data_IF_882202043449
#
_entry.id   IF_882202043449
#
_cell.length_a   1.000
_cell.length_b   1.000
_cell.length_c   1.000
_cell.angle_alpha   90.00
_cell.angle_beta   90.00
_cell.angle_gamma   90.00
#
_symmetry.space_group_name_H-M   'P 1'
#
loop_
_entity.id
_entity.type
_entity.pdbx_description
1 polymer ?
#
# COMPACT_ATOMS: atom_id res chain seq x y z
N UNK A 1 23.08 11.15 -8.89
CA UNK A 1 21.91 10.52 -8.29
C UNK A 1 21.22 11.69 -7.21
N UNK A 2 20.29 12.51 -7.29
CA UNK A 2 19.62 13.79 -6.39
C UNK A 2 18.97 12.81 -5.65
N UNK A 3 18.81 13.41 -4.31
CA UNK A 3 18.69 12.82 -3.08
C UNK A 3 16.77 12.95 -3.18
N UNK A 4 15.69 12.51 -3.20
CA UNK A 4 15.08 12.64 -2.72
C UNK A 4 14.23 13.81 -2.37
N UNK A 5 13.14 14.94 -3.11
CA UNK A 5 12.96 15.83 -2.52
C UNK A 5 13.87 17.05 -2.85
N UNK A 6 14.84 16.96 -3.60
CA UNK A 6 15.60 17.88 -4.32
C UNK A 6 15.54 18.18 -5.87
N UNK A 7 15.04 19.64 -5.84
CA UNK A 7 14.70 19.62 -7.94
C UNK A 7 16.22 19.47 -8.21
N UNK A 8 15.99 19.04 -9.58
CA UNK A 8 17.32 18.75 -10.76
C UNK A 8 18.08 19.99 -10.55
N UNK A 9 19.29 20.28 -10.97
CA UNK A 9 19.85 21.40 -11.01
C UNK A 9 18.65 22.42 -12.23
N UNK A 10 18.41 23.54 -11.85
CA UNK A 10 17.77 24.54 -12.79
C UNK A 10 18.62 25.13 -13.19
N UNK A 11 18.83 25.41 -14.88
CA UNK A 11 19.81 25.75 -15.62
C UNK A 11 18.50 26.79 -16.34
N UNK A 12 19.35 28.17 -15.69
CA UNK A 12 18.77 29.70 -16.55
C UNK A 12 19.96 30.19 -16.92
N UNK A 13 19.74 30.19 -18.78
CA UNK A 13 20.13 30.56 -19.50
C UNK A 13 20.73 31.94 -19.16
N UNK A 14 22.03 32.50 -19.63
CA UNK A 14 22.63 34.14 -19.57
C UNK A 14 21.47 34.96 -20.48
N UNK A 15 20.40 34.65 -21.34
CA UNK A 15 19.88 35.43 -22.15
C UNK A 15 18.29 35.14 -21.41
N UNK A 16 18.26 34.37 -19.99
CA UNK A 16 16.91 34.35 -19.94
C UNK A 16 16.07 36.00 -19.57
N UNK A 17 14.78 36.00 -19.55
CA UNK A 17 14.60 37.34 -18.97
C UNK A 17 14.69 38.04 -17.45
N UNK A 18 14.59 36.60 -16.67
CA UNK A 18 14.86 36.87 -15.64
C UNK A 18 16.35 36.87 -14.64
N UNK A 19 17.31 36.82 -15.34
CA UNK A 19 18.32 36.34 -15.25
C UNK A 19 19.45 37.55 -15.24
N UNK A 20 19.53 38.30 -14.26
CA UNK A 20 20.01 39.73 -14.42
C UNK A 20 21.72 39.41 -14.63
N UNK A 21 22.44 38.77 -14.44
CA UNK A 21 23.91 38.45 -14.28
C UNK A 21 24.52 38.22 -16.09
N UNK A 22 23.96 38.40 -17.10
CA UNK A 22 24.34 37.98 -18.39
C UNK A 22 25.20 36.77 -18.38
N UNK A 23 25.31 36.00 -17.47
CA UNK A 23 25.94 34.33 -17.75
C UNK A 23 24.88 33.55 -16.92
N UNK A 24 25.42 32.19 -18.08
CA UNK A 24 24.24 31.03 -18.01
C UNK A 24 24.59 30.59 -15.74
N UNK A 25 23.52 30.32 -15.35
CA UNK A 25 23.63 30.17 -13.78
C UNK A 25 22.79 29.01 -14.01
N UNK A 26 23.48 27.98 -12.89
CA UNK A 26 23.02 26.73 -12.00
C UNK A 26 22.52 26.91 -11.08
N UNK A 27 20.94 26.63 -10.71
CA UNK A 27 20.82 26.92 -9.10
C UNK A 27 20.84 24.98 -8.87
N UNK A 28 21.21 25.02 -8.40
CA UNK A 28 21.76 23.45 -7.24
C UNK A 28 20.11 22.96 -6.98
N UNK A 29 20.30 23.36 -6.24
CA UNK A 29 18.71 23.33 -5.25
C UNK A 29 17.77 24.63 -5.12
N UNK A 30 16.73 24.43 -5.72
CA UNK A 30 15.57 25.71 -4.46
C UNK A 30 14.17 24.71 -3.95
N UNK A 31 13.66 25.14 -3.17
CA UNK A 31 12.27 24.64 -2.66
C UNK A 31 11.22 25.87 -3.09
N UNK A 32 10.12 25.10 -3.24
CA UNK A 32 9.07 26.02 -4.30
C UNK A 32 8.00 26.33 -2.38
N UNK A 33 8.63 26.95 -1.73
CA UNK A 33 8.19 27.72 -0.53
C UNK A 33 6.92 28.41 -0.94
N UNK A 34 6.72 28.88 -1.68
CA UNK A 34 5.55 29.89 -2.48
C UNK A 34 4.71 29.58 -3.02
N UNK A 35 4.84 27.97 -3.28
CA UNK A 35 3.42 27.35 -3.52
C UNK A 35 2.91 26.62 -2.50
N UNK A 36 3.24 26.95 -1.25
CA UNK A 36 2.43 26.36 0.16
C UNK A 36 2.57 24.94 0.15
N UNK A 37 1.68 24.50 1.37
CA UNK A 37 2.25 23.22 1.77
C UNK A 37 2.44 22.26 0.77
N UNK A 38 2.79 21.09 0.53
CA UNK A 38 2.17 19.91 -0.24
C UNK A 38 1.39 18.99 1.09
N UNK A 39 0.08 18.81 0.83
CA UNK A 39 -1.15 18.57 1.33
C UNK A 39 -1.36 16.42 0.60
N UNK A 40 -1.23 15.60 1.65
CA UNK A 40 -1.89 14.56 1.30
C UNK A 40 -3.02 14.17 1.53
N UNK A 41 -4.26 13.24 0.74
CA UNK A 41 -5.24 12.83 0.85
C UNK A 41 -5.34 11.32 0.81
N UNK A 42 -6.10 10.99 1.34
CA UNK A 42 -6.14 9.28 0.96
C UNK A 42 -7.65 8.98 1.27
N UNK A 43 -8.46 8.39 0.07
CA UNK A 43 -9.77 8.20 0.39
C UNK A 43 -9.90 6.21 0.02
N UNK A 44 -10.17 5.52 0.99
CA UNK A 44 -10.04 3.86 1.07
C UNK A 44 -11.94 3.61 0.90
N UNK A 45 -11.82 3.08 -0.05
CA UNK A 45 -13.15 2.24 -0.08
C UNK A 45 -12.98 0.69 0.24
N UNK A 46 -14.06 -0.05 1.16
CA UNK A 46 -14.02 -1.47 1.64
C UNK A 46 -15.25 -1.72 1.32
N UNK A 47 -15.17 -3.10 1.12
CA UNK A 47 -16.27 -3.79 0.26
C UNK A 47 -15.85 -5.32 1.39
N UNK A 48 -16.39 -5.66 1.94
CA UNK A 48 -16.72 -7.18 2.45
C UNK A 48 -17.83 -8.43 2.55
N UNK A 49 -18.25 -9.29 1.91
CA UNK A 49 -18.99 -10.23 1.86
C UNK A 49 -18.39 -12.04 2.40
N UNK A 50 -19.74 -12.08 3.27
CA UNK A 50 -18.89 -13.22 4.47
C UNK A 50 -20.12 -14.06 3.86
N UNK A 51 -20.42 -15.43 3.50
CA UNK A 51 -21.72 -16.52 3.56
C UNK A 51 -20.90 -17.66 4.09
N UNK A 52 -21.31 -18.17 4.85
CA UNK A 52 -21.04 -19.40 5.57
C UNK A 52 -22.25 -20.46 6.27
N UNK A 53 -21.94 -21.79 6.19
CA UNK A 53 -22.80 -22.62 6.86
C UNK A 53 -21.74 -22.98 7.94
N UNK A 54 -23.26 -23.51 9.33
CA UNK A 54 -22.38 -24.25 10.52
C UNK A 54 -23.29 -25.76 10.91
N UNK A 55 -23.00 -26.36 11.33
CA UNK A 55 -23.98 -27.36 11.68
C UNK A 55 -23.03 -28.52 13.07
N UNK A 56 -23.54 -29.28 12.92
CA UNK A 56 -23.55 -30.31 14.66
C UNK A 56 -23.65 -31.38 13.95
N UNK A 57 -22.47 -32.64 14.03
CA UNK A 57 -22.82 -33.84 13.71
C UNK A 57 -23.04 -34.80 15.49
N UNK A 58 -23.90 -35.35 15.53
CA UNK A 58 -24.47 -35.77 16.78
C UNK A 58 -24.47 -34.87 17.89
N UNK A 59 -23.63 -35.42 18.91
CA UNK A 59 -23.57 -34.33 20.16
C UNK A 59 -22.27 -33.62 20.45
N UNK A 60 -21.44 -34.12 20.10
CA UNK A 60 -20.29 -33.57 19.98
C UNK A 60 -19.38 -33.03 19.22
N UNK A 61 -19.91 -33.19 18.18
CA UNK A 61 -19.01 -32.20 17.18
C UNK A 61 -19.62 -31.06 16.03
N UNK A 62 -19.29 -29.44 15.98
CA UNK A 62 -19.27 -28.94 15.33
C UNK A 62 -18.47 -28.88 14.00
N UNK A 63 -18.94 -28.17 12.95
CA UNK A 63 -18.33 -27.75 11.58
C UNK A 63 -19.11 -26.59 11.13
N UNK A 64 -18.03 -25.96 10.45
CA UNK A 64 -18.35 -24.67 9.70
C UNK A 64 -17.46 -24.58 8.33
N UNK A 65 -18.69 -24.31 6.83
CA UNK A 65 -18.09 -23.33 5.70
C UNK A 65 -18.29 -22.45 5.51
N UNK A 66 -17.13 -21.53 5.00
CA UNK A 66 -16.93 -20.21 4.84
C UNK A 66 -16.58 -19.68 3.66
N UNK A 67 -17.08 -18.73 2.51
CA UNK A 67 -16.75 -18.28 1.36
C UNK A 67 -16.28 -16.66 2.09
N UNK A 68 -15.36 -15.84 1.97
CA UNK A 68 -14.76 -14.47 2.42
C UNK A 68 -14.63 -14.11 1.25
N UNK A 69 -15.45 -12.58 0.61
CA UNK A 69 -14.53 -12.33 -0.21
C UNK A 69 -14.93 -10.51 -0.06
N UNK A 70 -12.87 -10.14 0.30
CA UNK A 70 -13.23 -8.78 0.60
C UNK A 70 -12.43 -7.93 -0.55
N UNK A 71 -12.57 -7.04 -0.96
CA UNK A 71 -12.13 -6.06 -1.48
C UNK A 71 -11.82 -4.62 -0.83
N UNK A 72 -10.39 -3.85 -1.36
CA UNK A 72 -10.57 -2.35 -0.80
C UNK A 72 -9.78 -1.96 -2.01
N UNK A 73 -9.96 -0.68 -2.55
CA UNK A 73 -9.62 0.53 -2.92
C UNK A 73 -9.16 1.54 -2.36
N UNK A 74 -8.32 2.48 -3.10
CA UNK A 74 -8.10 3.63 -2.21
C UNK A 74 -7.22 4.39 -3.42
N UNK A 75 -7.61 5.84 -3.31
CA UNK A 75 -7.15 6.91 -3.86
C UNK A 75 -6.18 7.87 -3.16
N UNK A 76 -4.88 7.76 -3.38
CA UNK A 76 -3.85 8.90 -2.81
C UNK A 76 -3.92 9.99 -3.87
N UNK A 77 -4.37 11.26 -2.75
CA UNK A 77 -3.80 12.85 -3.49
C UNK A 77 -2.77 13.24 -3.03
N UNK A 78 -1.93 13.98 -3.47
CA UNK A 78 -0.81 14.79 -3.33
C UNK A 78 -0.94 16.02 -3.71
N UNK A 79 -1.58 17.57 -2.90
CA UNK A 79 -1.09 19.18 -4.04
C UNK A 79 0.44 19.48 -4.06
N UNK A 80 0.39 19.97 -4.98
CA UNK A 80 1.49 21.04 -5.06
C UNK A 80 2.76 20.58 -5.56
N UNK A 81 2.48 19.52 -6.17
CA UNK A 81 3.61 18.92 -6.61
C UNK A 81 4.30 19.61 -8.36
N UNK A 82 5.36 20.07 -8.53
CA UNK A 82 5.93 20.40 -9.64
C UNK A 82 6.07 19.56 -10.92
N UNK A 83 5.24 19.43 -11.68
CA UNK A 83 5.48 19.10 -13.48
C UNK A 83 6.91 19.97 -13.66
N UNK A 84 7.90 18.70 -13.53
CA UNK A 84 9.48 19.38 -13.83
C UNK A 84 9.35 19.71 -15.53
N UNK A 85 8.87 19.05 -16.48
CA UNK A 85 8.86 19.53 -17.77
C UNK A 85 8.14 20.75 -17.77
N UNK A 86 7.51 21.03 -17.20
CA UNK A 86 6.41 22.38 -17.12
C UNK A 86 7.44 23.40 -16.69
N UNK A 87 8.51 23.06 -15.24
CA UNK A 87 9.48 24.34 -15.09
C UNK A 87 10.57 24.49 -16.32
N UNK A 88 10.73 23.75 -16.90
CA UNK A 88 11.85 23.36 -18.01
C UNK A 88 11.57 24.52 -19.19
N UNK A 89 10.00 24.14 -19.60
CA UNK A 89 9.15 24.83 -19.87
C UNK A 89 9.02 26.76 -19.75
N UNK A 90 9.26 26.91 -18.58
CA UNK A 90 9.25 28.15 -18.19
C UNK A 90 10.59 28.91 -17.91
N UNK A 91 11.81 28.12 -18.28
CA UNK A 91 12.92 28.60 -18.64
C UNK A 91 13.27 28.88 -19.69
N UNK A 92 12.39 28.02 -21.27
CA UNK A 92 12.86 28.52 -22.33
C UNK A 92 12.24 29.33 -22.94
N UNK A 93 13.30 30.31 -23.19
CA UNK A 93 12.56 31.42 -24.20
C UNK A 93 11.66 31.21 -25.47
N UNK A 94 11.73 30.10 -26.03
CA UNK A 94 11.23 29.79 -27.47
C UNK A 94 10.01 29.38 -27.10
N UNK A 95 9.82 29.07 -25.56
CA UNK A 95 8.43 28.95 -24.92
C UNK A 95 7.64 29.19 -24.62
N UNK A 96 8.20 30.44 -23.19
CA UNK A 96 7.80 30.82 -22.89
C UNK A 96 7.74 32.32 -22.89
N UNK A 97 6.79 33.05 -22.57
CA UNK A 97 6.60 34.50 -22.76
C UNK A 97 6.53 35.58 -21.39
N UNK A 98 6.76 36.64 -21.11
CA UNK A 98 6.78 37.48 -20.40
C UNK A 98 5.45 38.40 -20.24
N UNK A 99 5.07 38.30 -21.39
CA UNK A 99 3.77 39.34 -21.78
C UNK A 99 2.34 38.68 -20.73
N UNK A 100 1.61 39.67 -20.52
CA UNK A 100 0.14 39.29 -19.58
C UNK A 100 -0.48 38.28 -20.67
N UNK A 101 -0.63 37.28 -19.78
CA UNK A 101 -1.98 36.07 -20.54
C UNK A 101 -0.94 35.06 -21.38
N UNK A 102 0.01 35.14 -21.49
CA UNK A 102 0.94 33.89 -22.27
C UNK A 102 0.52 32.79 -21.74
N UNK A 103 0.31 31.67 -22.42
CA UNK A 103 0.23 30.74 -22.31
C UNK A 103 1.24 29.74 -21.84
N UNK A 104 2.38 30.17 -21.40
CA UNK A 104 3.00 29.57 -20.90
C UNK A 104 4.24 30.59 -20.06
N UNK A 105 3.74 31.03 -18.86
CA UNK A 105 4.62 31.93 -18.53
C UNK A 105 6.12 32.00 -18.13
N UNK A 106 7.34 32.78 -18.14
CA UNK A 106 8.31 32.75 -17.75
C UNK A 106 8.46 32.71 -16.26
N UNK A 107 9.27 32.08 -15.74
CA UNK A 107 9.34 31.47 -14.51
C UNK A 107 10.63 32.22 -14.08
N UNK A 108 10.94 33.14 -12.52
CA UNK A 108 11.45 33.76 -11.72
C UNK A 108 12.01 33.05 -10.93
N UNK A 109 13.11 31.97 -10.92
CA UNK A 109 13.79 31.02 -9.88
C UNK A 109 14.56 31.82 -8.56
N UNK A 110 14.83 33.10 -9.48
CA UNK A 110 15.93 33.27 -8.25
C UNK A 110 15.78 34.36 -7.31
N UNK A 111 14.93 33.54 -6.59
CA UNK A 111 14.62 33.98 -4.87
C UNK A 111 13.37 33.54 -4.71
N UNK A 112 12.94 33.61 -3.32
CA UNK A 112 11.84 33.20 -2.57
C UNK A 112 10.86 34.26 -2.92
N UNK A 113 9.47 33.47 -3.32
CA UNK A 113 8.27 34.99 -4.02
C UNK A 113 8.63 35.29 -5.16
N UNK A 114 9.70 34.85 -6.13
CA UNK A 114 9.92 35.88 -7.41
C UNK A 114 8.94 34.91 -8.33
N UNK A 115 8.45 33.87 -8.11
CA UNK A 115 7.30 33.12 -8.81
C UNK A 115 5.77 33.62 -8.94
N UNK A 116 5.51 34.21 -9.68
CA UNK A 116 3.99 34.76 -9.65
C UNK A 116 3.42 33.44 -9.38
N UNK A 117 1.60 33.80 -9.18
CA UNK A 117 0.50 32.41 -9.13
C UNK A 117 0.54 32.00 -10.71
N UNK A 118 0.72 33.09 -11.74
CA UNK A 118 0.39 31.85 -12.76
C UNK A 118 1.72 30.75 -13.19
N UNK A 119 2.95 31.34 -12.88
CA UNK A 119 3.71 30.36 -12.88
C UNK A 119 3.51 28.95 -12.62
N UNK A 120 2.69 29.50 -10.88
CA UNK A 120 3.00 28.38 -10.32
C UNK A 120 1.39 27.53 -10.14
N UNK A 121 0.89 28.33 -10.72
CA UNK A 121 -0.57 27.18 -11.10
C UNK A 121 -0.07 26.62 -12.45
N UNK A 122 0.97 26.71 -13.62
CA UNK A 122 1.15 26.48 -14.75
C UNK A 122 1.96 25.09 -14.10
N UNK A 123 2.87 25.48 -13.62
CA UNK A 123 4.05 24.31 -12.51
C UNK A 123 3.55 23.23 -11.89
N UNK A 124 2.12 23.74 -10.86
CA UNK A 124 2.20 22.67 -10.21
C UNK A 124 0.86 22.02 -10.69
N UNK A 125 0.76 20.75 -10.21
CA UNK A 125 -0.36 19.68 -10.38
C UNK A 125 -0.26 18.90 -9.01
N UNK A 126 -1.99 18.46 -9.31
CA UNK A 126 -2.30 17.18 -7.68
C UNK A 126 -1.88 16.13 -8.58
N UNK A 127 -1.10 15.42 -8.09
CA UNK A 127 -0.92 13.62 -8.08
C UNK A 127 -2.03 13.14 -7.73
N UNK A 128 -2.43 12.08 -8.42
CA UNK A 128 -3.03 10.83 -7.51
C UNK A 128 -2.89 9.66 -7.98
N UNK A 129 -2.64 8.87 -6.99
CA UNK A 129 -1.52 7.57 -7.21
C UNK A 129 -3.59 6.42 -6.52
N UNK A 130 -3.45 5.46 -7.49
CA UNK A 130 -4.94 4.45 -7.10
C UNK A 130 -4.14 3.10 -6.99
N UNK A 131 -5.07 2.12 -6.16
CA UNK A 131 -4.48 1.35 -5.57
C UNK A 131 -5.44 0.21 -5.26
N UNK A 132 -5.65 -0.53 -4.49
CA UNK A 132 -5.88 -1.81 -4.00
C UNK A 132 -5.54 -2.86 -3.02
N UNK A 133 -6.33 -3.88 -2.83
CA UNK A 133 -6.44 -5.40 -2.75
C UNK A 133 -7.70 -5.95 -2.98
N UNK A 134 -7.80 -7.29 -3.74
CA UNK A 134 -8.49 -8.17 -3.02
C UNK A 134 -7.95 -9.66 -2.47
N UNK A 135 -9.00 -9.97 -1.70
CA UNK A 135 -9.01 -11.26 -0.29
C UNK A 135 -9.85 -11.73 -1.02
N UNK A 136 -10.02 -13.64 -1.59
CA UNK A 136 -11.12 -14.39 -1.65
C UNK A 136 -10.86 -15.59 -0.38
N UNK A 137 -11.15 -16.11 0.25
CA UNK A 137 -11.08 -17.54 1.01
C UNK A 137 -12.07 -18.33 1.04
N UNK A 138 -11.84 -19.71 1.12
CA UNK A 138 -12.71 -20.89 1.36
C UNK A 138 -11.70 -21.39 2.15
N UNK A 139 -12.83 -21.13 3.58
CA UNK A 139 -12.49 -21.94 4.92
C UNK A 139 -13.67 -23.44 5.42
N UNK A 140 -12.81 -24.15 5.81
CA UNK A 140 -13.78 -25.01 6.34
C UNK A 140 -13.36 -25.91 7.72
N UNK A 141 -13.71 -25.81 8.86
CA UNK A 141 -13.38 -26.14 10.34
C UNK A 141 -14.06 -27.03 10.81
N UNK A 142 -13.52 -28.12 11.76
CA UNK A 142 -14.59 -29.32 12.50
C UNK A 142 -13.69 -28.92 13.76
N UNK A 143 -14.95 -29.11 14.74
CA UNK A 143 -14.06 -29.51 15.77
C UNK A 143 -14.99 -30.29 16.94
N UNK A 144 -14.59 -31.14 17.68
CA UNK A 144 -15.24 -31.61 18.73
C UNK A 144 -14.73 -32.91 20.01
N UNK A 145 -14.82 -33.91 20.03
CA UNK A 145 -14.15 -34.82 21.63
C UNK A 145 -14.07 -35.80 20.46
N UNK A 146 -13.16 -36.59 20.73
CA UNK A 146 -12.84 -37.81 20.28
C UNK A 146 -13.17 -38.88 21.00
N UNK A 147 -13.04 -38.85 22.57
CA UNK A 147 -12.94 -40.11 23.29
C UNK A 147 -13.11 -39.46 24.58
N UNK A 148 -13.52 -39.92 25.70
CA UNK A 148 -13.38 -39.19 27.07
C UNK A 148 -12.63 -40.15 27.87
N UNK A 149 -11.33 -39.62 28.15
CA UNK A 149 -10.83 -39.91 29.21
C UNK A 149 -11.18 -40.03 31.08
N UNK A 150 -10.47 -40.55 31.95
CA UNK A 150 -10.61 -40.36 33.58
C UNK A 150 -10.69 -38.80 34.11
N UNK A 151 -9.74 -37.68 33.15
CA UNK A 151 -9.47 -36.55 33.41
C UNK A 151 -10.57 -35.63 32.32
N UNK A 152 -11.40 -36.17 31.56
CA UNK A 152 -11.91 -35.27 30.87
C UNK A 152 -11.93 -35.68 29.34
N UNK A 153 -12.82 -35.13 28.50
CA UNK A 153 -12.64 -35.38 27.15
C UNK A 153 -11.74 -35.08 26.42
N UNK A 154 -10.85 -35.34 25.31
CA UNK A 154 -10.15 -35.50 24.48
C UNK A 154 -10.43 -34.58 23.18
N UNK A 155 -10.41 -33.18 23.42
CA UNK A 155 -10.43 -32.03 22.21
C UNK A 155 -9.59 -32.52 21.06
N UNK A 156 -10.49 -32.18 19.93
CA UNK A 156 -9.68 -32.41 18.93
C UNK A 156 -10.33 -31.20 17.98
N UNK A 157 -9.71 -30.71 17.09
CA UNK A 157 -9.73 -29.20 16.18
C UNK A 157 -9.05 -29.50 14.57
N UNK A 158 -9.73 -29.53 13.27
CA UNK A 158 -8.99 -29.25 12.89
C UNK A 158 -9.90 -28.23 11.08
N UNK A 159 -9.10 -27.83 10.31
CA UNK A 159 -9.52 -27.46 9.25
C UNK A 159 -8.53 -27.33 8.33
N UNK A 160 -9.70 -26.73 6.90
CA UNK A 160 -8.15 -26.46 5.69
C UNK A 160 -8.63 -24.68 5.02
N UNK A 161 -7.71 -23.75 4.78
CA UNK A 161 -8.08 -22.88 3.92
C UNK A 161 -7.29 -22.71 2.49
N UNK A 162 -8.43 -22.31 1.88
CA UNK A 162 -7.86 -21.86 0.34
C UNK A 162 -7.82 -20.11 0.52
N UNK A 163 -7.07 -19.26 0.02
CA UNK A 163 -7.35 -17.78 -0.03
C UNK A 163 -6.07 -17.53 -1.03
N UNK A 164 -6.64 -16.49 -1.96
CA UNK A 164 -6.24 -15.80 -2.46
C UNK A 164 -5.93 -14.48 -2.55
N UNK A 165 -5.15 -13.44 -2.24
CA UNK A 165 -4.64 -12.04 -2.18
C UNK A 165 -4.27 -11.71 -3.22
N UNK A 166 -4.52 -10.65 -3.95
CA UNK A 166 -4.26 -9.55 -4.75
C UNK A 166 -4.06 -8.31 -4.48
N UNK A 167 -2.68 -7.84 -5.05
CA UNK A 167 -3.05 -6.13 -4.75
C UNK A 167 -2.11 -5.37 -5.91
N UNK A 168 -2.36 -4.28 -6.06
CA UNK A 168 -1.94 -3.24 -7.08
C UNK A 168 -2.04 -2.37 -6.65
N UNK A 169 -0.57 -0.84 -7.41
CA UNK A 169 -0.54 0.24 -7.44
C UNK A 169 -0.40 0.94 -8.27
N UNK A 170 -1.34 1.87 -9.18
CA UNK A 170 -0.79 2.44 -10.26
C UNK A 170 -0.22 4.21 -9.76
N UNK A 171 0.70 4.43 -9.47
CA UNK A 171 1.23 5.76 -9.96
C UNK A 171 0.54 7.03 -10.58
N UNK A 172 0.15 8.05 -9.91
CA UNK A 172 0.17 8.93 -11.14
C UNK A 172 0.84 9.13 -12.16
N UNK A 173 0.17 9.36 -13.27
CA UNK A 173 1.42 9.51 -14.64
C UNK A 173 2.26 9.96 -14.76
N UNK A 174 2.08 11.31 -14.43
CA UNK A 174 3.31 11.97 -13.78
C UNK A 174 4.56 11.70 -13.15
N UNK A 175 4.21 10.84 -12.07
CA UNK A 175 5.27 9.92 -11.31
C UNK A 175 5.82 9.08 -12.42
N UNK A 176 4.69 8.23 -12.72
CA UNK A 176 5.32 7.01 -13.94
C UNK A 176 6.61 7.30 -15.23
N UNK A 177 5.97 8.73 -15.90
CA UNK A 177 7.27 9.22 -16.64
C UNK A 177 8.29 9.42 -16.33
N UNK A 178 8.27 10.08 -14.78
CA UNK A 178 9.51 10.61 -14.11
C UNK A 178 9.42 11.86 -14.23
N UNK A 179 8.35 12.92 -14.53
CA UNK A 179 8.46 14.25 -14.28
C UNK A 179 7.50 14.94 -13.44
N UNK A 180 7.08 13.88 -12.26
CA UNK A 180 6.77 14.74 -11.56
C UNK A 180 7.52 15.19 -10.16
N UNK A 181 8.12 15.84 -9.41
CA UNK A 181 8.86 16.20 -8.54
C UNK A 181 8.77 15.05 -7.01
N UNK A 182 8.92 14.08 -7.07
CA UNK A 182 8.62 12.80 -6.77
C UNK A 182 9.80 11.70 -7.28
N UNK A 183 10.01 10.87 -6.53
CA UNK A 183 10.29 9.54 -7.47
C UNK A 183 9.31 8.81 -8.27
N UNK A 184 10.36 8.37 -9.28
CA UNK A 184 9.65 7.84 -10.52
C UNK A 184 9.31 6.28 -9.52
N UNK A 185 7.93 5.98 -10.49
CA UNK A 185 7.32 4.68 -9.67
C UNK A 185 6.80 4.06 -10.29
N UNK A 186 7.26 3.25 -11.45
CA UNK A 186 6.37 2.20 -12.23
C UNK A 186 4.84 1.59 -11.22
N UNK A 187 3.99 1.17 -12.00
CA UNK A 187 2.81 -0.13 -11.65
C UNK A 187 3.38 -0.96 -11.22
N UNK A 188 2.75 -1.31 -10.20
CA UNK A 188 3.17 -2.58 -9.42
C UNK A 188 1.74 -3.29 -9.28
N UNK A 189 2.10 -5.04 -9.46
CA UNK A 189 0.37 -5.65 -9.25
C UNK A 189 1.03 -7.33 -8.77
N UNK A 190 0.72 -7.80 -7.83
CA UNK A 190 1.02 -9.36 -7.21
C UNK A 190 0.00 -9.75 -6.69
N UNK A 191 -0.02 -11.42 -6.79
CA UNK A 191 -0.94 -12.43 -6.39
C UNK A 191 -0.10 -13.12 -5.51
N UNK A 192 -0.90 -13.94 -4.90
CA UNK A 192 -0.26 -15.42 -3.94
C UNK A 192 -1.96 -16.07 -3.82
N UNK A 193 -1.71 -17.25 -3.55
CA UNK A 193 -2.35 -17.89 -3.13
C UNK A 193 -1.47 -19.16 -1.69
N UNK A 194 -2.68 -18.54 -0.91
CA UNK A 194 -2.09 -19.92 0.47
C UNK A 194 -2.80 -20.79 0.44
N UNK A 195 -2.57 -21.80 0.48
CA UNK A 195 -3.36 -23.47 1.03
C UNK A 195 -3.06 -23.82 2.33
N UNK A 196 -3.86 -23.75 3.16
CA UNK A 196 -3.19 -24.47 4.80
C UNK A 196 -4.13 -25.44 5.10
N UNK A 197 -3.64 -26.19 6.25
CA UNK A 197 -4.29 -27.17 6.35
C UNK A 197 -3.93 -27.46 7.65
N UNK A 198 -4.90 -27.74 9.04
CA UNK A 198 -4.24 -27.48 10.57
C UNK A 198 -4.85 -28.41 11.21
N UNK A 199 -4.50 -29.28 12.06
CA UNK A 199 -5.28 -30.08 13.66
C UNK A 199 -4.44 -29.76 14.45
N UNK A 200 -5.47 -29.41 15.72
CA UNK A 200 -5.11 -29.24 16.98
C UNK A 200 -5.79 -30.66 18.26
N UNK A 201 -4.78 -30.62 19.11
CA UNK A 201 -5.46 -31.60 19.83
C UNK A 201 -5.43 -31.04 21.37
N UNK A 202 -6.35 -31.32 22.22
CA UNK A 202 -6.13 -31.42 23.90
C UNK A 202 -6.73 -32.46 24.89
N UNK A 203 -5.34 -32.77 25.30
CA UNK A 203 -5.20 -33.82 25.88
C UNK A 203 -5.32 -33.66 27.85
N UNK A 204 -6.40 -34.04 27.95
CA UNK A 204 -6.73 -33.89 29.36
C UNK A 204 -5.52 -34.80 30.05
N UNK A 205 -4.70 -34.72 30.65
CA UNK A 205 -3.48 -35.97 31.93
C UNK A 205 -4.51 -35.88 32.58
N UNK A 206 -4.63 -34.94 33.93
CA UNK A 206 -4.75 -35.28 35.12
C UNK A 206 -5.93 -34.31 35.64
N UNK A 207 -7.16 -34.80 36.86
CA UNK A 207 -7.79 -33.68 36.80
C UNK A 207 -8.11 -34.25 38.35
N UNK A 208 -8.31 -33.16 39.31
CA UNK A 208 -8.87 -33.33 41.04
C UNK A 208 -7.67 -33.99 41.75
N UNK A 209 -6.37 -34.35 41.66
CA UNK A 209 -5.37 -34.65 42.43
C UNK A 209 -5.15 -33.80 43.29
N UNK A 210 -4.58 -34.73 44.89
CA UNK A 210 -4.26 -33.56 45.42
C UNK A 210 -2.91 -32.79 45.11
N UNK A 211 -2.98 -31.12 45.37
CA UNK A 211 -1.62 -30.52 44.46
C UNK A 211 -2.12 -30.11 43.38
N UNK A 212 -2.88 -30.54 42.63
CA UNK A 212 -3.14 -30.60 40.90
C UNK A 212 -4.58 -30.45 40.67
N UNK A 213 -4.85 -29.23 40.41
CA UNK A 213 -6.51 -28.79 40.14
C UNK A 213 -6.73 -29.82 38.97
N UNK A 214 -5.87 -29.36 37.64
CA UNK A 214 -5.82 -29.99 36.06
C UNK A 214 -3.97 -29.88 36.05
N UNK A 215 -4.13 -30.60 34.52
CA UNK A 215 -2.91 -30.86 33.74
C UNK A 215 -3.56 -31.20 32.58
N UNK A 216 -3.17 -30.74 31.60
CA UNK A 216 -3.58 -30.49 29.99
C UNK A 216 -2.59 -30.20 29.32
N UNK A 217 -2.50 -31.55 28.45
CA UNK A 217 -1.42 -31.25 26.99
C UNK A 217 -1.94 -31.05 26.11
N UNK A 218 -1.77 -30.31 25.31
CA UNK A 218 -2.28 -29.09 24.16
C UNK A 218 -0.74 -29.33 22.76
N UNK A 219 -1.31 -29.83 21.56
CA UNK A 219 -0.65 -29.66 20.77
C UNK A 219 -0.76 -29.43 19.41
N UNK A 220 -0.15 -28.54 18.43
CA UNK A 220 -1.32 -28.25 16.80
C UNK A 220 0.16 -28.31 15.91
N UNK A 221 -0.52 -28.76 14.87
CA UNK A 221 0.57 -28.74 13.71
C UNK A 221 -0.42 -27.90 12.42
N UNK A 222 0.02 -27.20 11.80
CA UNK A 222 -0.22 -26.39 10.37
C UNK A 222 0.92 -26.41 9.58
N UNK A 223 0.04 -27.09 8.61
CA UNK A 223 1.18 -26.69 6.79
C UNK A 223 0.41 -25.90 6.25
N UNK A 224 1.31 -25.11 5.56
CA UNK A 224 0.75 -24.14 4.98
C UNK A 224 1.65 -24.14 3.64
N UNK A 225 0.85 -24.03 2.20
CA UNK A 225 1.70 -24.13 0.64
C UNK A 225 1.26 -22.58 0.36
N UNK A 226 2.42 -21.70 -0.02
CA UNK A 226 2.38 -20.66 -0.36
C UNK A 226 2.59 -20.49 -1.93
N UNK A 227 1.95 -20.21 -3.01
CA UNK A 227 2.42 -19.75 -4.28
C UNK A 227 3.59 -19.10 -4.78
N UNK A 228 4.61 -18.24 -4.06
CA UNK A 228 5.26 -17.10 -4.28
C UNK A 228 6.25 -17.89 -2.88
N UNK A 229 6.29 -18.72 -1.83
CA UNK A 229 7.22 -18.86 -1.38
C UNK A 229 7.42 -20.36 -0.61
N UNK A 230 6.33 -20.91 -1.49
CA UNK A 230 6.37 -22.40 -1.26
C UNK A 230 6.03 -23.14 0.14
N UNK A 231 6.32 -24.21 0.36
CA UNK A 231 5.41 -24.53 1.63
C UNK A 231 6.19 -24.65 2.87
N UNK A 232 5.49 -24.46 4.37
CA UNK A 232 5.95 -24.84 5.62
C UNK A 232 5.22 -25.10 6.65
N UNK A 233 5.90 -25.89 7.41
CA UNK A 233 5.25 -26.33 8.42
C UNK A 233 5.03 -25.87 9.86
N UNK A 234 4.39 -25.81 10.93
CA UNK A 234 4.51 -25.32 12.17
C UNK A 234 4.03 -25.92 13.06
N UNK A 235 4.40 -25.96 14.30
CA UNK A 235 3.95 -27.11 15.66
C UNK A 235 4.39 -26.02 16.70
N UNK A 236 3.52 -26.86 17.44
CA UNK A 236 3.26 -26.62 19.21
C UNK A 236 2.90 -27.31 19.80
#
# INVERSE_FOLDING_TARGET
>A
PGSLGVYRPINIAANHPTNPTGQSLVLERRRLEEAGTRTFSQESNIFRVVAGVKGSIGDNWDWSAAVNWGRNTGVDGTTNVANLDRVDQTLDRTKCSTAPGAAIPCGNYLGYGNLTPEVLRYILATTRDTGGNDQKSISANISGELFTLPAGPVGFAAGAEVRKESGWRNPDNLTVIGVANTNRQDPISGTYTAREVYAELAVPLLKRLPFVESLQFNTAARFSDYSLFGSKSTYK
#
